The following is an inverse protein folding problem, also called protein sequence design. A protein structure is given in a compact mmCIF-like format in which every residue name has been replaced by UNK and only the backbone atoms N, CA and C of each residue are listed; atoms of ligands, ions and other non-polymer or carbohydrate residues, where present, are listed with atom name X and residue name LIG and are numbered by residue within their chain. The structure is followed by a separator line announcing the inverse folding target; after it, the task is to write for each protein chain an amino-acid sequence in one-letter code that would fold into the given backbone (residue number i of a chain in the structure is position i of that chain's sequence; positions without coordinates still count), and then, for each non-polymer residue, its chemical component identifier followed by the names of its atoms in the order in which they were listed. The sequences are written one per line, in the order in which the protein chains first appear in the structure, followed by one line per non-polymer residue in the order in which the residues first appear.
data_IF_858476139757
#
_entry.id   IF_858476139757
#
_cell.length_a   1.000
_cell.length_b   1.000
_cell.length_c   1.000
_cell.angle_alpha   90.00
_cell.angle_beta   90.00
_cell.angle_gamma   90.00
#
_symmetry.space_group_name_H-M   'P 1'
#
loop_
_entity.id
_entity.type
_entity.pdbx_description
1 polymer ?
#
# COMPACT_ATOMS: atom_id res chain seq x y z
N UNK A 1 -19.62 -20.05 -1.46
CA UNK A 1 -18.92 -19.32 -1.24
C UNK A 1 -18.47 -18.04 -0.54
N UNK A 2 -18.33 -17.95 0.42
CA UNK A 2 -18.50 -16.64 1.09
C UNK A 2 -17.91 -15.58 0.32
N UNK A 3 -18.21 -14.81 -0.30
CA UNK A 3 -17.89 -13.49 -0.24
C UNK A 3 -17.61 -12.72 0.87
N UNK A 4 -15.97 -12.60 1.03
CA UNK A 4 -15.80 -11.56 2.66
C UNK A 4 -15.68 -10.35 1.57
N UNK A 5 -16.78 -10.09 2.17
CA UNK A 5 -16.95 -8.08 2.08
C UNK A 5 -15.93 -7.67 2.67
N UNK A 6 -14.50 -7.01 3.13
CA UNK A 6 -13.84 -6.55 3.86
C UNK A 6 -14.70 -5.35 4.68
N UNK A 7 -14.70 -5.69 5.76
CA UNK A 7 -15.20 -4.60 6.81
C UNK A 7 -15.20 -3.31 6.52
N UNK A 8 -15.78 -2.83 7.19
CA UNK A 8 -15.77 -1.42 6.70
C UNK A 8 -14.22 -0.74 7.41
N UNK A 9 -13.46 -0.03 6.39
CA UNK A 9 -12.48 0.99 6.57
C UNK A 9 -11.58 -0.65 7.19
N UNK A 10 -11.32 -1.73 6.26
CA UNK A 10 -10.20 -2.47 6.46
C UNK A 10 -9.45 -2.35 5.23
N UNK A 11 -8.22 -2.71 5.53
CA UNK A 11 -7.06 -2.38 4.41
C UNK A 11 -7.58 -3.03 2.82
N UNK A 12 -7.42 -2.67 1.84
CA UNK A 12 -7.54 -2.73 0.95
C UNK A 12 -6.59 -2.75 -0.10
N UNK A 13 -6.14 -3.90 -0.69
CA UNK A 13 -5.16 -3.64 -1.41
C UNK A 13 -5.21 -2.55 -2.86
N UNK A 14 -4.45 -1.85 -3.00
CA UNK A 14 -4.16 -1.31 -4.38
C UNK A 14 -3.13 -2.01 -5.37
N UNK A 15 -3.68 -2.07 -6.46
CA UNK A 15 -3.01 -2.61 -7.96
C UNK A 15 -3.31 -1.89 -8.92
N UNK A 16 -2.68 -2.20 -10.23
CA UNK A 16 -2.50 -1.41 -10.91
C UNK A 16 -3.46 -1.94 -12.36
N UNK A 17 -3.30 -1.78 -13.55
CA UNK A 17 -4.35 -2.37 -14.62
C UNK A 17 -3.75 -3.86 -14.53
N UNK A 18 -2.65 -4.14 -14.58
CA UNK A 18 -2.21 -5.36 -15.20
C UNK A 18 -2.15 -6.40 -13.65
N UNK A 19 -2.88 -6.01 -12.54
CA UNK A 19 -3.19 -6.80 -11.27
C UNK A 19 -2.02 -6.78 -10.68
N UNK A 20 -0.85 -5.82 -10.36
CA UNK A 20 0.41 -6.22 -10.10
C UNK A 20 -0.02 -5.08 -8.55
N UNK A 21 0.49 -5.08 -7.53
CA UNK A 21 0.50 -4.15 -6.37
C UNK A 21 1.59 -2.86 -6.91
N UNK A 22 0.64 -1.64 -6.58
CA UNK A 22 0.81 -0.83 -6.24
C UNK A 22 2.18 -0.46 -5.66
N UNK A 23 3.74 0.21 -6.35
CA UNK A 23 5.01 0.69 -5.42
C UNK A 23 4.25 1.13 -3.65
N UNK A 24 3.75 1.85 -4.03
CA UNK A 24 3.37 2.75 -3.13
C UNK A 24 1.54 2.43 -2.44
N UNK A 25 1.17 1.46 -1.26
CA UNK A 25 0.21 1.18 -0.92
C UNK A 25 -0.63 2.31 0.18
N UNK A 26 -1.83 2.96 0.64
CA UNK A 26 -2.66 3.40 1.38
C UNK A 26 -4.02 3.03 2.05
N UNK A 27 -3.85 2.70 3.46
CA UNK A 27 -4.59 2.40 3.94
C UNK A 27 -5.93 3.49 4.36
N UNK A 28 -6.66 3.70 3.15
CA UNK A 28 -8.22 4.66 3.02
C UNK A 28 -8.38 5.21 4.60
N UNK A 29 -8.72 4.28 5.44
CA UNK A 29 -9.77 5.00 6.73
C UNK A 29 -8.49 5.09 7.81
N UNK A 30 -7.65 5.17 7.78
CA UNK A 30 -6.40 5.65 8.81
C UNK A 30 -5.68 6.56 8.08
N UNK A 31 -5.45 6.57 6.92
CA UNK A 31 -4.76 7.47 5.98
C UNK A 31 -2.96 7.24 5.69
N UNK A 32 -2.69 6.09 6.48
CA UNK A 32 -1.14 5.90 6.19
C UNK A 32 -0.87 4.91 5.27
N UNK A 33 0.57 5.75 4.51
CA UNK A 33 0.82 4.97 3.60
C UNK A 33 1.76 4.54 3.81
N UNK A 34 2.61 3.38 2.98
CA UNK A 34 4.19 2.53 2.72
C UNK A 34 3.90 1.82 1.70
N UNK A 35 5.69 2.25 1.47
CA UNK A 35 5.71 0.88 0.13
C UNK A 35 6.16 -0.49 0.38
N UNK A 36 5.72 -1.24 -0.95
CA UNK A 36 5.62 -3.17 -1.09
C UNK A 36 6.43 -3.04 -2.09
N UNK A 37 6.87 -3.99 -2.10
CA UNK A 37 7.45 -4.91 -2.71
C UNK A 37 6.63 -6.10 -3.92
N UNK A 38 7.06 -6.35 -4.90
CA UNK A 38 6.25 -7.08 -6.11
C UNK A 38 5.29 -7.90 -5.66
N UNK A 39 5.40 -8.64 -4.57
CA UNK A 39 4.66 -9.45 -3.60
C UNK A 39 3.77 -8.83 -2.65
N UNK A 40 3.62 -7.53 -2.22
CA UNK A 40 2.91 -7.00 -1.66
C UNK A 40 3.21 -6.53 -0.10
N UNK A 41 4.34 -7.09 0.44
CA UNK A 41 4.79 -6.85 1.53
C UNK A 41 5.66 -5.77 1.69
N UNK A 42 5.12 -4.94 2.90
CA UNK A 42 6.31 -4.03 2.77
C UNK A 42 6.89 -3.77 3.67
N UNK A 43 8.08 -2.79 2.85
CA UNK A 43 9.73 -2.49 3.02
C UNK A 43 9.13 -1.91 4.37
N UNK A 44 10.52 -2.55 5.14
CA UNK A 44 10.75 -1.81 6.30
C UNK A 44 10.84 -0.24 6.71
N UNK A 45 10.80 0.94 7.56
CA UNK A 45 10.85 2.24 7.70
C UNK A 45 10.11 2.95 6.69
N UNK A 46 9.07 2.41 6.01
CA UNK A 46 8.66 3.51 4.91
C UNK A 46 6.85 3.61 5.08
N UNK A 47 6.26 2.99 6.75
CA UNK A 47 4.97 3.55 6.82
C UNK A 47 4.98 4.58 7.08
N UNK A 48 4.63 5.50 7.17
CA UNK A 48 3.82 7.24 7.20
C UNK A 48 2.74 7.07 7.87
N UNK A 49 2.62 8.58 8.37
CA UNK A 49 1.24 8.52 9.14
C UNK A 49 0.13 9.63 7.71
N UNK A 50 -0.39 10.25 8.17
CA UNK A 50 -1.45 11.07 7.30
C UNK A 50 -0.67 12.62 7.21
N UNK A 51 -0.53 13.14 6.12
CA UNK A 51 -0.45 14.34 6.33
C UNK A 51 1.16 14.75 5.87
N UNK A 52 1.76 13.08 5.38
CA UNK A 52 3.53 13.29 5.11
C UNK A 52 3.37 13.56 4.27
N UNK A 53 4.42 13.95 3.52
CA UNK A 53 5.02 13.99 2.17
C UNK A 53 4.78 12.53 1.29
N UNK A 54 4.59 12.44 0.27
CA UNK A 54 4.69 10.86 -1.03
C UNK A 54 6.20 10.31 -0.46
N UNK A 55 6.11 9.27 -0.36
CA UNK A 55 7.53 8.48 -0.54
C UNK A 55 7.46 8.08 -1.63
N UNK A 56 8.48 8.65 -2.66
CA UNK A 56 8.96 7.57 -3.91
C UNK A 56 9.43 6.06 -3.66
N UNK A 57 8.74 5.39 -3.88
CA UNK A 57 8.25 3.97 -3.47
C UNK A 57 9.28 3.37 -4.21
N UNK A 58 8.74 3.97 -5.81
CA UNK A 58 9.88 3.45 -7.00
C UNK A 58 11.64 4.24 -6.93
N UNK A 59 11.86 4.72 -6.40
CA UNK A 59 13.23 4.99 -6.20
C UNK A 59 13.83 4.59 -4.98
N UNK A 60 13.12 3.64 -4.24
CA UNK A 60 13.60 3.00 -3.19
C UNK A 60 13.82 1.87 -3.08
N UNK A 61 13.64 1.37 -4.18
CA UNK A 61 14.16 -0.08 -5.25
C UNK A 61 15.50 -0.29 -5.97
N UNK A 62 16.29 1.10 -5.55
CA UNK A 62 17.46 1.07 -6.70
C UNK A 62 18.81 1.38 -5.68
N UNK A 63 19.30 0.36 -4.93
CA UNK A 63 20.25 0.12 -4.73
C UNK A 63 20.58 -1.28 -3.93
#
# INVERSE_FOLDING_TARGET
MSTQIPSVGAYIPQCDSDGQYRPRQCHGSTGHCWCVDSRGQEKPETRTPPGTAPLACDLLGKT
#
